data_IF_443757376904
#
_entry.id   IF_443757376904
#
_cell.length_a   1.000
_cell.length_b   1.000
_cell.length_c   1.000
_cell.angle_alpha   90.00
_cell.angle_beta   90.00
_cell.angle_gamma   90.00
#
_symmetry.space_group_name_H-M   'P 1'
#
loop_
_entity.id
_entity.type
_entity.pdbx_description
1 polymer ?
#
# COMPACT_ATOMS: atom_id res chain seq x y z
N UNK A 1 14.73 14.65 27.77
CA UNK A 1 14.05 13.77 27.26
C UNK A 1 13.95 13.61 25.89
N UNK A 2 14.48 12.66 25.00
CA UNK A 2 14.37 12.33 23.79
C UNK A 2 13.10 12.01 23.61
N UNK A 3 12.07 12.76 23.02
CA UNK A 3 10.53 11.99 22.49
C UNK A 3 10.84 11.59 21.29
N UNK A 4 10.45 10.36 20.91
CA UNK A 4 10.64 9.83 19.38
C UNK A 4 10.05 10.77 18.78
N UNK A 5 10.75 10.68 16.97
CA UNK A 5 9.43 11.99 16.68
C UNK A 5 8.10 11.34 16.51
N UNK A 6 7.27 11.64 16.75
CA UNK A 6 5.94 11.91 16.32
C UNK A 6 5.37 11.46 15.05
N UNK A 7 5.72 9.78 14.63
CA UNK A 7 5.11 9.94 13.57
C UNK A 7 3.73 9.92 13.63
N UNK A 8 2.70 10.59 12.64
CA UNK A 8 1.64 10.53 12.48
C UNK A 8 0.52 9.65 12.27
N UNK A 9 -0.05 9.62 13.51
CA UNK A 9 -1.27 7.83 12.96
C UNK A 9 -1.51 7.91 11.80
N UNK A 10 -1.89 9.25 10.94
CA UNK A 10 -2.41 8.65 9.89
C UNK A 10 -1.29 8.56 8.72
N UNK A 11 -0.04 7.97 8.85
CA UNK A 11 1.14 7.91 7.74
C UNK A 11 0.66 6.36 7.60
N UNK A 12 0.21 6.86 6.02
CA UNK A 12 0.51 4.95 5.32
C UNK A 12 1.68 4.46 5.45
N UNK A 13 1.49 3.31 6.56
CA UNK A 13 3.09 2.73 7.16
C UNK A 13 2.53 1.67 5.96
N UNK A 14 1.54 0.87 5.31
CA UNK A 14 1.77 -0.13 4.42
C UNK A 14 0.31 -0.58 3.37
N UNK A 15 0.05 -1.41 2.78
CA UNK A 15 -0.96 -1.87 1.86
C UNK A 15 -1.17 -2.90 1.92
N UNK A 16 -3.01 -3.02 1.90
CA UNK A 16 -3.60 -4.44 2.07
C UNK A 16 -4.19 -4.40 0.88
N UNK A 17 -3.41 -6.04 0.31
CA UNK A 17 -3.98 -6.03 -1.09
C UNK A 17 -4.32 -7.76 -0.95
N UNK A 18 -5.33 -8.13 -1.84
CA UNK A 18 -5.77 -9.74 -2.02
C UNK A 18 -4.95 -10.52 -0.44
N UNK A 19 -5.69 -9.88 0.63
CA UNK A 19 -5.77 -10.51 1.72
C UNK A 19 -4.48 -10.56 2.42
N UNK A 20 -3.43 -9.74 2.04
CA UNK A 20 -2.02 -10.43 2.54
C UNK A 20 -1.99 -8.64 2.88
N UNK A 21 -0.61 -7.98 3.52
CA UNK A 21 -0.14 -6.84 3.64
C UNK A 21 1.15 -6.62 3.08
N UNK A 22 1.20 -5.64 2.37
CA UNK A 22 2.66 -5.21 2.04
C UNK A 22 3.33 -4.03 2.29
N UNK A 23 4.61 -3.67 2.30
CA UNK A 23 5.13 -2.49 2.28
C UNK A 23 4.91 -1.69 1.17
N UNK A 24 5.27 -0.55 0.95
CA UNK A 24 4.94 0.14 -0.45
C UNK A 24 5.63 -0.20 -1.52
N UNK A 25 7.04 -0.71 -1.26
CA UNK A 25 7.79 -0.99 -2.25
C UNK A 25 7.59 -2.46 -3.06
N UNK A 26 7.28 -3.35 -2.16
CA UNK A 26 6.76 -4.80 -2.47
C UNK A 26 5.26 -4.73 -3.05
N UNK A 27 4.50 -3.79 -2.90
CA UNK A 27 3.01 -3.95 -3.34
C UNK A 27 2.81 -3.24 -4.65
N UNK A 28 3.94 -2.25 -5.15
CA UNK A 28 4.56 -1.77 -6.74
C UNK A 28 4.72 -3.47 -7.27
N UNK A 29 5.62 -4.69 -6.72
CA UNK A 29 6.12 -5.82 -7.25
C UNK A 29 4.92 -6.24 -7.92
N UNK A 30 4.23 -6.82 -6.30
CA UNK A 30 3.01 -7.23 -6.32
C UNK A 30 2.28 -7.35 -7.53
N UNK A 31 1.38 -5.70 -7.78
CA UNK A 31 1.03 -4.96 -8.98
C UNK A 31 1.44 -5.65 -10.09
N UNK A 32 2.56 -5.22 -10.57
CA UNK A 32 3.45 -5.57 -11.88
C UNK A 32 3.47 -6.66 -12.43
N UNK A 33 3.23 -7.67 -11.49
CA UNK A 33 3.25 -9.44 -11.33
C UNK A 33 1.87 -9.56 -11.67
N UNK A 34 0.75 -8.73 -11.15
CA UNK A 34 -1.02 -8.95 -11.33
C UNK A 34 -0.65 -8.50 -12.95
N UNK A 35 0.25 -7.78 -13.53
CA UNK A 35 -0.16 -7.17 -14.35
C UNK A 35 -1.16 -5.68 -14.51
N UNK A 36 -1.17 -5.12 -13.25
CA UNK A 36 -1.99 -3.90 -12.98
C UNK A 36 -1.19 -2.35 -13.31
N UNK A 37 -0.42 -2.99 -12.43
CA UNK A 37 1.24 -1.51 -13.18
C UNK A 37 2.16 -2.03 -14.25
N UNK A 38 2.75 -1.03 -14.46
CA UNK A 38 4.03 -0.82 -15.79
C UNK A 38 4.98 -1.32 -14.68
N UNK A 39 6.08 -2.11 -15.13
CA UNK A 39 7.64 -2.22 -14.87
C UNK A 39 8.21 -0.57 -14.48
N UNK A 40 7.71 0.41 -15.37
CA UNK A 40 8.01 1.69 -14.78
C UNK A 40 7.82 1.70 -13.71
N UNK A 41 6.87 1.50 -12.95
CA UNK A 41 6.01 2.30 -11.74
C UNK A 41 7.10 1.42 -10.25
N UNK A 42 8.69 1.34 -10.74
CA UNK A 42 9.81 0.52 -9.81
C UNK A 42 10.18 1.92 -9.25
N UNK A 43 10.07 3.08 -10.30
CA UNK A 43 11.17 4.52 -10.01
C UNK A 43 9.96 5.51 -9.57
N UNK A 44 8.92 4.90 -9.44
CA UNK A 44 7.83 6.40 -9.02
C UNK A 44 7.11 6.25 -7.62
N UNK A 45 6.82 7.50 -6.74
CA UNK A 45 6.48 7.28 -5.89
C UNK A 45 4.95 6.49 -5.62
N UNK A 46 4.94 5.44 -4.51
CA UNK A 46 3.62 4.35 -4.48
C UNK A 46 2.77 5.29 -4.87
N UNK A 47 2.25 6.14 -3.86
CA UNK A 47 0.67 7.02 -4.02
C UNK A 47 0.81 7.46 -5.47
N UNK A 48 1.71 8.02 -6.64
CA UNK A 48 1.29 8.49 -8.29
C UNK A 48 0.94 7.35 -8.92
N UNK A 49 2.00 5.99 -8.30
CA UNK A 49 1.41 4.54 -9.31
C UNK A 49 0.02 4.37 -9.15
N UNK A 50 -0.31 4.41 -7.53
CA UNK A 50 -1.83 4.20 -7.15
C UNK A 50 -2.94 4.57 -7.92
N UNK A 51 -2.74 6.10 -7.91
CA UNK A 51 -3.76 7.28 -8.49
C UNK A 51 -3.42 7.11 -10.01
N UNK A 52 -2.39 6.55 -10.93
CA UNK A 52 -2.05 6.25 -12.30
C UNK A 52 -3.39 4.85 -12.55
N UNK A 53 -3.19 3.85 -11.79
CA UNK A 53 -3.76 2.36 -11.97
C UNK A 53 -5.16 2.61 -11.50
N UNK A 54 -5.50 3.50 -10.68
CA UNK A 54 -6.85 3.90 -10.07
C UNK A 54 -7.13 4.45 -10.60
N UNK A 55 -7.20 5.32 -11.91
CA UNK A 55 -7.57 6.21 -12.79
C UNK A 55 -7.77 5.28 -14.16
N UNK A 56 -6.46 4.46 -14.20
CA UNK A 56 -6.83 3.28 -15.49
C UNK A 56 -8.03 2.44 -15.15
N UNK A 57 -8.57 1.87 -14.15
CA UNK A 57 -9.16 0.68 -13.62
C UNK A 57 -10.53 1.58 -13.43
N UNK A 58 -10.79 2.61 -13.77
CA UNK A 58 -11.61 3.62 -13.06
C UNK A 58 -12.11 3.32 -11.46
N UNK A 59 -11.44 3.26 -10.54
CA UNK A 59 -11.49 3.03 -9.31
C UNK A 59 -11.17 4.29 -8.88
N UNK A 60 -12.12 4.60 -7.39
CA UNK A 60 -12.67 6.04 -6.77
C UNK A 60 -11.85 5.78 -5.53
N UNK A 61 -10.36 6.03 -5.21
CA UNK A 61 -9.82 5.78 -4.14
C UNK A 61 -10.27 6.81 -2.94
N UNK A 62 -10.96 7.89 -3.40
CA UNK A 62 -11.21 8.39 -2.34
C UNK A 62 -12.90 8.38 -1.55
N UNK A 63 -13.18 6.92 -2.12
CA UNK A 63 -14.14 6.14 -1.60
C UNK A 63 -13.99 5.22 -0.88
N UNK A 64 -13.30 4.65 0.12
CA UNK A 64 -13.34 3.21 0.43
C UNK A 64 -14.27 2.20 0.27
N UNK A 65 -15.86 2.58 -0.01
CA UNK A 65 -16.70 1.96 0.05
C UNK A 65 -17.37 1.27 -1.41
N UNK A 66 -16.14 1.71 -2.58
CA UNK A 66 -16.70 1.44 -4.03
C UNK A 66 -15.69 0.46 -4.82
N UNK A 67 -14.77 0.25 -3.62
CA UNK A 67 -13.82 -0.98 -4.01
C UNK A 67 -13.09 -1.94 -2.71
N UNK A 68 -12.61 -2.96 -3.09
CA UNK A 68 -12.49 -3.62 -2.15
C UNK A 68 -10.71 -4.30 -2.08
N UNK A 69 -10.44 -4.86 -1.34
CA UNK A 69 -8.72 -5.01 -1.40
C UNK A 69 -8.20 -6.09 -2.34
N UNK A 70 -9.18 -6.87 -2.77
CA UNK A 70 -8.99 -7.84 -3.73
C UNK A 70 -9.17 -7.43 -5.26
N UNK A 71 -9.60 -5.84 -5.64
CA UNK A 71 -9.85 -5.20 -6.49
C UNK A 71 -8.47 -4.41 -6.59
N UNK A 72 -8.42 -3.24 -5.48
CA UNK A 72 -7.06 -2.74 -5.39
C UNK A 72 -6.76 -2.66 -3.99
N UNK A 73 -5.17 -2.16 -3.95
CA UNK A 73 -4.53 -2.38 -2.30
C UNK A 73 -5.22 -0.60 -1.79
N UNK A 74 -5.57 -0.83 -0.42
CA UNK A 74 -6.05 0.22 0.40
C UNK A 74 -5.03 0.46 1.52
N UNK A 75 -4.68 1.44 1.60
CA UNK A 75 -3.88 2.25 2.80
C UNK A 75 -3.87 0.83 4.32
N UNK A 76 -2.68 0.72 4.92
CA UNK A 76 -2.57 0.57 5.99
C UNK A 76 -2.41 1.62 6.81
N UNK A 77 -2.54 2.36 8.18
CA UNK A 77 -2.00 3.46 8.87
C UNK A 77 -1.45 2.74 9.72
N UNK A 78 -0.27 3.46 10.48
CA UNK A 78 0.46 2.94 11.50
C UNK A 78 0.08 2.33 12.66
N UNK A 79 -1.26 2.78 13.29
CA UNK A 79 -2.07 2.64 14.57
C UNK A 79 -3.04 1.24 14.32
N UNK A 80 -3.10 0.78 12.86
CA UNK A 80 -3.41 -0.52 12.42
C UNK A 80 -2.63 -1.41 12.42
N UNK A 81 -0.96 -1.38 12.22
CA UNK A 81 -0.36 -2.27 12.05
C UNK A 81 0.03 -2.53 13.97
N UNK A 82 0.52 -3.73 13.64
CA UNK A 82 0.67 -4.49 15.38
C UNK A 82 2.73 -4.61 14.64
N UNK A 83 3.51 -4.75 16.18
CA UNK A 83 4.60 -5.37 16.09
C UNK A 83 4.76 -6.48 14.93
N UNK A 84 3.73 -7.12 15.42
CA UNK A 84 3.94 -8.92 14.79
C UNK A 84 3.89 -8.63 12.97
N UNK A 85 3.44 -7.41 12.92
CA UNK A 85 2.87 -7.60 11.02
C UNK A 85 3.81 -7.62 10.39
N UNK A 86 4.16 -8.28 9.42
CA UNK A 86 5.29 -8.19 8.23
C UNK A 86 4.28 -8.09 6.62
N UNK A 87 5.76 -7.62 6.37
CA UNK A 87 4.83 -7.33 5.01
C UNK A 87 5.13 -9.04 4.70
N UNK A 88 4.00 -9.62 3.77
CA UNK A 88 4.16 -10.92 3.22
C UNK A 88 4.88 -11.38 1.82
N UNK A 89 5.66 -10.54 0.92
CA UNK A 89 7.01 -10.72 0.11
C UNK A 89 7.94 -10.56 0.63
N UNK A 90 8.53 -9.75 1.58
CA UNK A 90 10.13 -9.09 1.94
C UNK A 90 9.99 -10.16 3.57
N UNK A 91 9.13 -10.08 3.90
CA UNK A 91 8.86 -10.75 5.31
C UNK A 91 9.79 -9.57 6.54
N UNK A 92 9.83 -8.73 5.80
CA UNK A 92 10.43 -6.91 7.17
C UNK A 92 9.05 -6.70 7.78
N UNK A 93 9.64 -6.09 8.71
CA UNK A 93 8.60 -5.49 9.84
C UNK A 93 8.03 -4.68 9.34
N UNK A 94 6.42 -4.32 9.69
CA UNK A 94 5.74 -2.86 9.05
C UNK A 94 5.90 -2.00 9.95
#
# INVERSE_FOLDING_TARGET
MNRPPYRRSDEIAAYTYKADIYCPACLIETMIADGIAAPAARNMPTDDVLEQCAGALAINRDDDTTYDTTEFPKPAFLDWLTPDDICARCHEPL
#
